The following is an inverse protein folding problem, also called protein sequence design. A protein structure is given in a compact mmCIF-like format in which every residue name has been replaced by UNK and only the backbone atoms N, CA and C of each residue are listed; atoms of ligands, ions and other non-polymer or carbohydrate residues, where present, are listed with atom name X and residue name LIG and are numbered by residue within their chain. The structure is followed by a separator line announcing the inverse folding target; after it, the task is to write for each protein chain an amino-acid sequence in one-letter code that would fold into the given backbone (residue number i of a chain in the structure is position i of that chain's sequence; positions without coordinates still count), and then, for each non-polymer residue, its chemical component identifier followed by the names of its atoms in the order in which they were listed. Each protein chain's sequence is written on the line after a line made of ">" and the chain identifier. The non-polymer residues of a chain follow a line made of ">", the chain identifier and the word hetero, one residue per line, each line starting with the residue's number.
data_IF_737334119980
#
_entry.id   IF_737334119980
#
_cell.length_a   1.000
_cell.length_b   1.000
_cell.length_c   1.000
_cell.angle_alpha   90.00
_cell.angle_beta   90.00
_cell.angle_gamma   90.00
#
_symmetry.space_group_name_H-M   'P 1'
#
loop_
_entity.id
_entity.type
_entity.pdbx_description
1 polymer ?
#
# COMPACT_ATOMS: atom_id res chain seq x y z
N UNK A 1 -11.40 1.95 -30.95
CA UNK A 1 -10.34 2.27 -30.35
C UNK A 1 -10.77 1.40 -29.17
N UNK A 2 -9.73 0.62 -28.44
CA UNK A 2 -9.83 -0.45 -27.10
C UNK A 2 -10.19 0.06 -26.12
N UNK A 3 -11.22 1.33 -26.08
CA UNK A 3 -11.39 1.79 -24.58
C UNK A 3 -12.32 0.74 -23.84
N UNK A 4 -13.15 -0.14 -24.26
CA UNK A 4 -14.03 -1.65 -23.73
C UNK A 4 -12.93 -2.47 -23.55
N UNK A 5 -11.50 -2.58 -24.14
CA UNK A 5 -11.11 -3.50 -23.98
C UNK A 5 -10.92 -4.14 -22.84
N UNK A 6 -11.37 -5.25 -22.42
CA UNK A 6 -11.22 -5.97 -21.13
C UNK A 6 -9.59 -5.98 -20.73
N UNK A 7 -8.55 -6.23 -21.23
CA UNK A 7 -7.02 -5.86 -21.06
C UNK A 7 -7.05 -4.60 -20.26
N UNK A 8 -7.68 -3.27 -20.38
CA UNK A 8 -7.22 -1.89 -20.17
C UNK A 8 -8.25 -1.32 -19.36
N UNK A 9 -9.11 -2.47 -18.37
CA UNK A 9 -10.12 -2.38 -17.64
C UNK A 9 -9.12 -1.85 -16.02
N UNK A 10 -9.62 -0.97 -15.56
CA UNK A 10 -8.90 -1.16 -13.89
C UNK A 10 -8.99 -2.47 -13.05
N UNK A 11 -9.88 -2.98 -13.13
CA UNK A 11 -10.26 -4.66 -12.78
C UNK A 11 -8.84 -5.30 -12.96
N UNK A 12 -8.26 -5.72 -14.43
CA UNK A 12 -7.38 -5.92 -14.87
C UNK A 12 -6.06 -5.38 -14.58
N UNK A 13 -5.41 -4.20 -14.79
CA UNK A 13 -4.84 -3.71 -14.10
C UNK A 13 -4.69 -3.84 -12.42
N UNK A 14 -5.14 -4.31 -11.85
CA UNK A 14 -5.38 -4.05 -10.67
C UNK A 14 -4.84 -6.01 -10.35
N UNK A 15 -5.35 -6.33 -11.03
CA UNK A 15 -5.12 -8.23 -10.95
C UNK A 15 -3.64 -8.66 -11.56
N UNK A 16 -2.94 -7.59 -12.24
CA UNK A 16 -1.50 -7.40 -12.93
C UNK A 16 -0.84 -6.86 -11.55
N UNK A 17 -0.97 -6.55 -10.94
CA UNK A 17 0.20 -5.69 -10.27
C UNK A 17 0.14 -6.80 -8.87
N UNK A 18 -1.35 -7.18 -8.60
CA UNK A 18 -1.30 -7.93 -7.43
C UNK A 18 -0.47 -9.31 -7.71
N UNK A 19 -0.97 -10.24 -8.86
CA UNK A 19 0.27 -11.27 -9.28
C UNK A 19 1.26 -10.67 -9.74
N UNK A 20 2.01 -9.18 -9.64
CA UNK A 20 3.32 -9.10 -9.59
C UNK A 20 3.89 -9.43 -8.47
N UNK A 21 2.88 -8.47 -7.63
CA UNK A 21 3.48 -8.14 -6.35
C UNK A 21 3.40 -9.88 -5.43
N UNK A 22 2.70 -10.88 -5.16
CA UNK A 22 2.68 -12.11 -5.00
C UNK A 22 3.94 -13.02 -5.34
N UNK A 23 4.11 -12.56 -6.98
CA UNK A 23 5.52 -13.50 -7.60
C UNK A 23 6.89 -12.62 -7.41
N UNK A 24 6.57 -11.31 -6.66
CA UNK A 24 8.01 -10.56 -6.61
C UNK A 24 7.89 -10.43 -5.20
N UNK A 25 7.49 -8.89 -4.69
CA UNK A 25 7.81 -8.55 -3.50
C UNK A 25 7.70 -9.12 -2.60
N UNK A 26 6.31 -9.61 -2.52
CA UNK A 26 5.04 -10.60 -1.49
C UNK A 26 5.80 -11.81 -1.24
N UNK A 27 6.67 -12.43 -2.54
CA UNK A 27 6.87 -13.63 -1.99
C UNK A 27 7.90 -14.43 -1.07
N UNK A 28 7.06 -15.31 -0.23
CA UNK A 28 7.61 -15.83 0.74
C UNK A 28 7.34 -15.06 2.19
N UNK A 29 6.85 -13.85 1.97
CA UNK A 29 6.45 -12.58 2.81
C UNK A 29 4.88 -13.09 3.67
N UNK A 30 4.90 -12.68 5.03
CA UNK A 30 4.07 -12.90 5.77
C UNK A 30 2.77 -11.60 6.58
N UNK A 31 4.16 -10.35 6.42
CA UNK A 31 3.78 -9.53 6.90
C UNK A 31 4.21 -8.23 6.12
N UNK A 32 3.07 -7.67 6.37
CA UNK A 32 3.19 -5.97 5.28
C UNK A 32 2.93 -4.59 6.10
N UNK A 33 3.08 -4.05 5.43
CA UNK A 33 2.24 -2.51 5.83
C UNK A 33 1.96 -1.47 4.85
N UNK A 34 0.76 -0.88 5.28
CA UNK A 34 -0.37 -0.32 3.91
C UNK A 34 -0.09 1.29 4.12
N UNK A 35 -0.01 1.98 3.29
CA UNK A 35 0.06 3.61 3.15
C UNK A 35 -1.42 3.87 2.29
N UNK A 36 -2.22 4.14 3.14
CA UNK A 36 -3.42 4.57 2.46
C UNK A 36 -4.81 3.71 3.41
N UNK A 37 -5.69 5.06 3.96
CA UNK A 37 -7.03 4.53 4.90
C UNK A 37 -8.55 5.04 4.27
N UNK A 38 -7.77 5.55 2.78
CA UNK A 38 -8.74 6.05 2.37
C UNK A 38 -9.59 4.80 1.37
N UNK A 39 -10.92 5.52 0.19
CA UNK A 39 -11.01 4.67 -0.98
C UNK A 39 -10.19 3.79 -1.58
N UNK A 40 -9.09 4.41 -1.78
CA UNK A 40 -7.76 3.68 -2.75
C UNK A 40 -7.28 2.70 -1.92
N UNK A 41 -7.13 2.65 -0.39
CA UNK A 41 -6.43 1.89 0.36
C UNK A 41 -7.51 0.81 0.54
N UNK A 42 -8.52 0.79 1.09
CA UNK A 42 -9.41 0.05 1.55
C UNK A 42 -9.25 -1.73 0.76
N UNK A 43 -9.39 -1.18 -0.37
CA UNK A 43 -9.84 -2.28 -1.23
C UNK A 43 -8.01 -3.64 -1.32
N UNK A 44 -7.11 -3.15 -1.17
CA UNK A 44 -5.94 -3.34 -1.18
C UNK A 44 -6.14 -3.95 0.04
N UNK A 45 -6.18 -3.17 1.36
CA UNK A 45 -6.50 -3.56 2.49
C UNK A 45 -6.98 -5.01 2.70
N UNK A 46 -8.09 -5.26 2.15
CA UNK A 46 -9.29 -6.67 2.19
C UNK A 46 -8.51 -7.56 1.51
N UNK A 47 -7.50 -7.15 0.12
CA UNK A 47 -6.67 -7.97 -0.40
C UNK A 47 -6.02 -8.69 -0.20
N UNK A 48 -4.78 -7.71 0.91
CA UNK A 48 -3.83 -8.53 1.73
C UNK A 48 -4.23 -9.63 2.73
N UNK A 49 -5.22 -9.08 3.05
CA UNK A 49 -5.99 -10.15 4.66
C UNK A 49 -6.46 -11.09 3.69
N UNK A 50 -7.06 -11.39 2.73
CA UNK A 50 -7.52 -12.28 2.22
C UNK A 50 -6.41 -13.41 1.56
N UNK A 51 -5.49 -12.25 1.12
CA UNK A 51 -4.29 -13.92 0.73
C UNK A 51 -3.96 -14.08 1.82
N UNK A 52 -3.79 -13.70 3.31
CA UNK A 52 -3.53 -14.24 4.17
C UNK A 52 -2.54 -13.69 4.70
N UNK A 53 -2.52 -12.57 4.41
CA UNK A 53 -1.02 -11.38 5.14
C UNK A 53 -1.75 -10.51 5.95
N UNK A 54 -0.46 -10.69 7.00
CA UNK A 54 -0.59 -9.84 8.68
C UNK A 54 -0.64 -8.65 7.95
N UNK A 55 -1.51 -7.52 7.98
CA UNK A 55 -1.09 -6.07 7.67
C UNK A 55 -0.89 -5.73 8.96
N UNK A 56 0.24 -5.15 9.68
CA UNK A 56 0.44 -4.39 11.01
C UNK A 56 0.31 -3.08 11.03
N UNK A 57 0.46 -2.30 10.21
CA UNK A 57 -0.49 -0.74 10.35
C UNK A 57 -0.78 -0.20 8.91
N UNK A 58 -1.50 0.61 9.00
CA UNK A 58 -2.10 1.47 8.27
C UNK A 58 -1.71 2.79 8.18
N UNK A 59 -0.68 2.95 7.32
CA UNK A 59 -0.22 4.66 7.83
C UNK A 59 -1.09 5.80 6.62
N UNK A 60 -1.42 6.71 7.18
CA UNK A 60 -2.18 8.61 7.29
C UNK A 60 -1.76 9.15 7.68
N UNK A 61 -2.13 10.26 6.50
CA UNK A 61 -1.13 11.55 7.13
C UNK A 61 -2.93 12.51 7.70
N UNK A 62 -3.47 11.76 7.73
CA UNK A 62 -5.18 12.64 7.80
C UNK A 62 -5.55 12.56 9.32
N UNK A 63 -5.31 13.37 10.25
CA UNK A 63 -5.29 13.23 11.79
C UNK A 63 -6.88 12.53 12.31
N UNK A 64 -7.94 12.23 11.12
CA UNK A 64 -9.28 12.31 11.91
C UNK A 64 -9.07 10.54 11.53
N UNK A 65 -8.10 10.11 10.90
CA UNK A 65 -7.78 8.50 10.76
C UNK A 65 -7.32 8.07 11.46
N UNK A 66 -5.58 8.56 11.96
CA UNK A 66 -4.68 7.96 13.12
C UNK A 66 -5.27 7.82 14.34
N UNK A 67 -5.18 6.85 15.30
CA UNK A 67 -5.59 6.74 16.17
C UNK A 67 -6.65 5.32 15.99
N UNK A 68 -7.18 5.04 14.97
CA UNK A 68 -8.30 4.48 14.48
C UNK A 68 -8.08 2.89 14.09
N UNK A 69 -8.86 2.25 13.85
CA UNK A 69 -8.45 0.69 13.71
C UNK A 69 -9.08 0.17 12.15
N UNK A 70 -9.37 0.12 11.01
CA UNK A 70 -9.31 -0.33 9.85
C UNK A 70 -9.57 -1.99 9.66
N UNK A 71 -10.49 -2.53 9.91
CA UNK A 71 -10.74 -3.98 10.15
C UNK A 71 -9.17 -4.74 10.80
N UNK A 72 -9.65 -4.39 11.90
CA UNK A 72 -8.49 -4.56 12.76
C UNK A 72 -7.08 -4.30 12.97
N UNK A 73 -6.86 -3.70 11.59
CA UNK A 73 -5.53 -2.73 11.84
C UNK A 73 -5.31 -1.34 12.22
N UNK A 74 -4.54 -1.18 12.91
CA UNK A 74 -4.41 0.21 14.04
C UNK A 74 -3.83 0.95 12.46
N UNK A 75 -4.57 2.51 12.86
CA UNK A 75 -3.88 3.36 11.57
C UNK A 75 -2.63 4.26 12.44
N UNK A 76 -1.84 4.58 12.03
CA UNK A 76 -0.66 5.00 12.80
C UNK A 76 -0.52 6.44 11.73
N UNK A 77 0.10 7.12 11.98
CA UNK A 77 0.62 8.63 11.62
C UNK A 77 1.81 8.06 10.66
N UNK A 78 2.21 8.94 9.55
CA UNK A 78 3.54 8.54 9.13
C UNK A 78 4.60 8.95 9.29
N UNK A 79 4.69 10.10 10.63
CA UNK A 79 6.06 10.21 11.46
C UNK A 79 6.21 8.96 12.30
N UNK A 80 5.08 7.69 12.69
CA UNK A 80 5.28 6.58 13.46
C UNK A 80 5.75 5.65 12.25
N UNK A 81 5.81 5.85 11.30
CA UNK A 81 6.29 4.72 10.26
C UNK A 81 7.53 3.71 10.83
N UNK A 82 7.81 2.59 11.44
CA UNK A 82 8.93 2.10 11.96
C UNK A 82 10.26 2.23 10.76
N UNK A 83 11.15 2.17 10.97
CA UNK A 83 12.53 1.85 9.73
C UNK A 83 12.06 1.02 9.17
N UNK A 84 13.08 0.90 7.73
CA UNK A 84 12.98 -0.40 7.28
C UNK A 84 13.57 -1.76 7.89
N UNK A 85 12.47 -2.81 7.93
CA UNK A 85 12.60 -4.16 8.76
C UNK A 85 12.67 -4.81 7.82
N UNK A 86 12.46 -5.03 6.81
CA UNK A 86 12.26 -6.21 5.69
C UNK A 86 11.13 -6.47 5.88
N UNK A 87 9.84 -5.46 6.91
CA UNK A 87 8.63 -6.09 6.40
C UNK A 87 8.25 -4.74 4.79
N UNK A 88 7.46 -4.96 3.81
CA UNK A 88 7.79 -4.49 2.92
C UNK A 88 6.43 -3.82 3.15
N UNK A 89 6.27 -2.21 2.38
CA UNK A 89 5.42 -1.39 2.31
C UNK A 89 4.69 -1.36 1.33
N UNK A 90 2.86 -1.16 1.06
CA UNK A 90 2.32 -1.30 0.08
C UNK A 90 1.85 0.44 -0.05
N UNK A 91 2.08 1.28 -1.48
CA UNK A 91 1.28 2.09 -1.19
C UNK A 91 0.18 2.55 -2.23
N UNK A 92 -1.10 2.62 -1.79
CA UNK A 92 -2.39 2.81 -2.00
C UNK A 92 -3.09 4.05 -2.23
N UNK A 93 -2.19 5.33 -2.72
CA UNK A 93 -2.89 6.18 -2.30
C UNK A 93 -3.02 6.89 -3.79
N UNK A 94 -4.10 7.54 -4.13
CA UNK A 94 -4.65 7.96 -5.15
C UNK A 94 -4.63 9.15 -5.59
N UNK A 95 -4.51 10.44 -4.89
CA UNK A 95 -4.77 11.88 -4.35
C UNK A 95 -3.56 12.35 -5.58
N UNK A 96 -4.16 13.44 -6.71
CA UNK A 96 -2.67 14.03 -6.86
C UNK A 96 -1.79 14.71 -5.96
N UNK A 97 -0.30 14.70 -6.36
CA UNK A 97 0.67 14.56 -5.52
C UNK A 97 0.93 14.34 -4.75
N UNK A 98 0.29 13.62 -4.39
CA UNK A 98 0.02 12.50 -2.68
C UNK A 98 2.03 11.54 -3.37
N UNK A 99 2.03 11.05 -4.31
CA UNK A 99 3.01 10.52 -4.99
C UNK A 99 4.38 10.92 -4.35
N UNK A 100 4.28 12.39 -4.74
CA UNK A 100 5.43 13.11 -4.61
C UNK A 100 5.98 13.33 -3.17
N UNK A 101 4.77 13.38 -2.73
CA UNK A 101 5.08 13.92 -1.03
C UNK A 101 5.47 12.74 -0.09
N UNK A 102 4.93 11.38 -0.78
CA UNK A 102 5.39 10.27 0.19
C UNK A 102 7.21 9.49 -0.14
N UNK A 103 7.03 9.60 -1.74
CA UNK A 103 8.30 9.84 -2.04
C UNK A 103 9.66 10.24 -1.17
N UNK A 104 9.20 11.36 -0.82
CA UNK A 104 10.03 12.42 0.03
C UNK A 104 10.00 11.95 1.33
N UNK A 105 8.99 11.23 1.96
CA UNK A 105 8.86 11.36 3.39
C UNK A 105 9.33 9.84 3.65
N UNK A 106 9.19 9.21 2.46
CA UNK A 106 9.94 7.60 2.39
C UNK A 106 12.01 8.08 2.23
N UNK A 107 12.30 8.97 1.71
CA UNK A 107 13.68 8.80 1.45
C UNK A 107 13.83 9.69 2.86
N UNK A 108 13.02 10.25 3.63
CA UNK A 108 14.03 10.81 4.75
C UNK A 108 14.11 9.53 5.46
N UNK A 109 13.31 8.51 5.62
CA UNK A 109 13.27 7.40 6.51
C UNK A 109 14.04 6.54 5.70
N UNK A 110 14.70 6.65 4.93
CA UNK A 110 15.48 5.30 4.63
C UNK A 110 15.05 4.24 3.56
N UNK A 111 13.41 4.49 3.17
CA UNK A 111 13.10 3.42 2.82
C UNK A 111 13.25 3.80 1.02
N UNK A 112 13.65 2.58 0.59
CA UNK A 112 14.23 2.25 -1.13
C UNK A 112 13.08 2.16 -1.88
N UNK A 113 12.59 3.21 -2.80
CA UNK A 113 11.15 2.21 -3.27
C UNK A 113 12.25 1.30 -4.29
N UNK A 114 11.31 -0.11 -4.65
CA UNK A 114 11.56 -0.73 -5.33
C UNK A 114 11.88 -2.41 -4.46
N UNK A 115 12.56 -1.85 -2.93
CA UNK A 115 12.97 -2.54 -2.26
C UNK A 115 11.98 -2.93 -0.74
N UNK A 116 12.24 -1.80 -0.49
CA UNK A 116 11.62 -0.95 1.21
C UNK A 116 9.81 -1.25 0.71
N UNK A 117 9.72 -0.26 -0.03
CA UNK A 117 8.47 0.16 -0.41
C UNK A 117 7.53 0.10 -1.94
N UNK A 118 6.38 -0.09 -2.49
CA UNK A 118 6.04 -0.66 -3.83
C UNK A 118 4.61 0.18 -3.75
N UNK A 119 4.80 1.01 -4.74
CA UNK A 119 3.56 2.04 -5.06
C UNK A 119 2.38 1.13 -5.79
N UNK A 120 1.38 0.92 -5.73
CA UNK A 120 0.17 -0.06 -6.28
C UNK A 120 -1.00 0.94 -6.69
N UNK A 121 -1.27 2.60 -6.76
CA UNK A 121 -1.76 3.45 -7.54
C UNK A 121 -1.13 4.67 -7.74
#
# INVERSE_FOLDING_TARGET
>A
LTRNDPRYSPEAFDRCRRTHLLNGPLRGIREVNLWGAGQAGKPWLRWLQGEGFRVRHVVEVSQKKIGTQIHGVPVIADTELPPPDGTPLIIAVGAAGARELIEAELTKRNYTLGKDAWFVR
#
